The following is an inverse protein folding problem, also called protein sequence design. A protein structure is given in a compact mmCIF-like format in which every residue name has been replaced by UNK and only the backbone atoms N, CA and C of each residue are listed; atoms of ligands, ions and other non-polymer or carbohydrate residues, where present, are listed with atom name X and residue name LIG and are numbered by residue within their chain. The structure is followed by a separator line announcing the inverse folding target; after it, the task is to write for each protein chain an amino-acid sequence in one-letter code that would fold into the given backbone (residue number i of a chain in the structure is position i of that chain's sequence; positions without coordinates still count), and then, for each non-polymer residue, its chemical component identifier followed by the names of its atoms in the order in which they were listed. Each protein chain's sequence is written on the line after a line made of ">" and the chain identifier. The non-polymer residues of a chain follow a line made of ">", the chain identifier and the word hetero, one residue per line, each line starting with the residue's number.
data_IF_320452288750
#
_entry.id   IF_320452288750
#
_cell.length_a   1.000
_cell.length_b   1.000
_cell.length_c   1.000
_cell.angle_alpha   90.00
_cell.angle_beta   90.00
_cell.angle_gamma   90.00
#
_symmetry.space_group_name_H-M   'P 1'
#
loop_
_entity.id
_entity.type
_entity.pdbx_description
1 polymer ?
#
# COMPACT_ATOMS: atom_id res chain seq x y z
N UNK A 1 19.17 6.95 11.42
CA UNK A 1 18.08 6.16 11.22
C UNK A 1 17.90 5.86 9.37
N UNK A 2 17.71 4.16 9.25
CA UNK A 2 17.91 3.41 8.22
C UNK A 2 16.47 3.97 7.32
N UNK A 3 16.73 4.41 6.06
CA UNK A 3 15.69 4.49 4.84
C UNK A 3 15.25 3.42 4.40
N UNK A 4 14.43 2.80 4.11
CA UNK A 4 13.90 1.96 3.04
C UNK A 4 12.58 2.56 1.76
N UNK A 5 13.26 2.30 0.83
CA UNK A 5 12.39 2.96 -0.34
C UNK A 5 10.90 1.66 -1.00
N UNK A 6 10.17 2.15 -1.20
CA UNK A 6 9.09 1.36 -1.38
C UNK A 6 8.49 1.97 -2.77
N UNK A 7 7.64 1.26 -3.22
CA UNK A 7 6.23 1.71 -3.87
C UNK A 7 4.83 1.06 -3.30
N UNK A 8 3.98 1.84 -3.52
CA UNK A 8 2.21 1.03 -3.09
C UNK A 8 1.31 1.59 -4.43
N UNK A 9 0.62 0.54 -4.78
CA UNK A 9 -0.26 0.65 -5.71
C UNK A 9 -1.90 0.43 -5.43
N UNK A 10 -2.44 1.63 -5.27
CA UNK A 10 -3.54 1.36 -5.26
C UNK A 10 -4.28 1.43 -6.92
N UNK A 11 -5.71 0.13 -6.62
CA UNK A 11 -6.51 -0.38 -7.46
C UNK A 11 -7.65 -0.04 -7.28
N UNK A 12 -8.69 0.85 -7.40
CA UNK A 12 -10.16 0.48 -7.05
C UNK A 12 -10.70 0.56 -8.02
N UNK A 13 -11.60 -0.50 -7.85
CA UNK A 13 -12.83 -0.31 -8.47
C UNK A 13 -14.33 -0.66 -7.77
N UNK A 14 -14.59 0.73 -8.61
CA UNK A 14 -16.22 0.10 -7.15
C UNK A 14 -15.62 1.08 -5.81
N UNK A 15 -16.24 -0.06 -5.03
CA UNK A 15 -16.04 0.66 -3.74
C UNK A 15 -15.08 -0.56 -2.60
N UNK A 16 -14.45 -0.95 -4.01
CA UNK A 16 -13.47 -2.30 -3.29
C UNK A 16 -12.10 -1.68 -3.90
N UNK A 17 -10.49 -2.10 -3.12
CA UNK A 17 -9.51 -1.90 -3.32
C UNK A 17 -9.03 -3.13 -3.73
N UNK A 18 -7.93 -3.55 -4.18
CA UNK A 18 -7.21 -4.88 -4.38
C UNK A 18 -6.06 -4.59 -3.37
N UNK A 19 -6.23 -6.21 -2.40
CA UNK A 19 -5.38 -5.75 -1.56
C UNK A 19 -4.77 -7.37 -1.79
N UNK A 20 -3.14 -7.18 -0.96
CA UNK A 20 -2.76 -8.84 -0.36
C UNK A 20 -3.09 -9.03 0.69
N UNK A 21 -3.68 -10.35 1.16
CA UNK A 21 -3.84 -11.02 2.28
C UNK A 21 -2.97 -12.08 2.24
N UNK A 22 -2.05 -11.86 3.71
CA UNK A 22 -1.37 -13.11 4.08
C UNK A 22 -1.87 -14.21 5.13
N UNK A 23 -0.97 -15.16 4.22
CA UNK A 23 -1.52 -16.71 4.75
C UNK A 23 -1.07 -16.66 5.83
N UNK A 24 -0.39 -16.12 6.55
CA UNK A 24 0.35 -15.94 8.22
C UNK A 24 -1.36 -16.10 8.92
N UNK A 25 -1.41 -17.51 9.74
CA UNK A 25 -2.51 -17.74 10.56
C UNK A 25 -2.80 -16.89 12.08
N UNK A 26 -1.43 -16.45 12.34
CA UNK A 26 -1.45 -15.26 13.17
C UNK A 26 -2.05 -13.62 12.34
N UNK A 27 -1.52 -13.71 11.50
CA UNK A 27 -2.15 -12.64 10.83
C UNK A 27 -3.48 -12.15 9.77
N UNK A 28 -4.56 -11.47 9.96
CA UNK A 28 -5.67 -11.83 9.46
C UNK A 28 -5.44 -9.74 9.02
N UNK A 29 -4.51 -9.55 8.06
CA UNK A 29 -4.28 -8.32 7.53
C UNK A 29 -3.88 -8.11 6.72
N UNK A 30 -5.16 -7.45 5.93
CA UNK A 30 -4.56 -6.47 4.41
C UNK A 30 -3.84 -5.65 4.22
N UNK A 31 -3.21 -5.85 2.99
CA UNK A 31 -2.24 -4.93 2.68
C UNK A 31 -1.93 -4.28 1.56
N UNK A 32 -1.65 -3.30 0.99
CA UNK A 32 -1.74 -2.44 0.01
C UNK A 32 -0.82 -3.03 -1.15
N UNK A 33 -1.35 -3.43 -2.12
CA UNK A 33 0.39 -4.31 -3.33
C UNK A 33 1.81 -3.34 -3.17
N UNK A 34 2.32 -3.54 -3.43
CA UNK A 34 3.73 -3.09 -3.89
C UNK A 34 5.01 -3.69 -2.93
N UNK A 35 6.10 -2.89 -3.43
CA UNK A 35 7.64 -3.58 -2.68
C UNK A 35 8.43 -2.51 -2.91
N UNK A 36 9.46 -3.10 -2.44
CA UNK A 36 10.93 -2.11 -2.25
C UNK A 36 11.27 -1.81 -3.69
N UNK A 37 11.49 -0.76 -4.52
CA UNK A 37 12.55 -0.19 -5.66
C UNK A 37 13.74 -0.49 -5.79
N UNK A 38 14.23 -1.38 -6.43
CA UNK A 38 15.30 -2.26 -6.81
C UNK A 38 16.47 -1.18 -7.74
N UNK A 39 17.81 -1.44 -7.56
CA UNK A 39 18.82 -0.49 -8.75
C UNK A 39 18.27 -0.41 -9.55
N UNK A 40 18.38 0.81 -10.10
CA UNK A 40 18.11 2.09 -11.77
C UNK A 40 17.08 1.23 -11.83
N UNK A 41 15.59 0.82 -11.22
CA UNK A 41 14.56 1.17 -11.47
C UNK A 41 13.91 2.44 -11.19
N UNK A 42 13.13 3.08 -12.04
CA UNK A 42 11.91 3.75 -11.90
C UNK A 42 10.69 3.60 -10.70
N UNK A 43 9.98 4.33 -10.42
CA UNK A 43 8.76 4.08 -9.76
C UNK A 43 7.99 3.26 -10.30
N UNK A 44 7.52 3.44 -11.14
CA UNK A 44 6.64 3.17 -12.29
C UNK A 44 7.01 1.73 -12.41
N UNK A 45 8.24 1.20 -12.95
CA UNK A 45 9.17 -0.01 -13.24
C UNK A 45 8.47 -0.44 -12.24
N UNK A 46 9.14 -0.14 -10.62
CA UNK A 46 9.32 -1.13 -9.81
C UNK A 46 7.18 -1.53 -9.44
N UNK A 47 6.77 -0.57 -9.01
CA UNK A 47 4.94 -0.73 -9.13
C UNK A 47 4.50 -1.84 -10.28
N UNK A 48 5.13 -1.87 -11.46
CA UNK A 48 4.36 -2.85 -12.46
C UNK A 48 5.54 -3.80 -12.40
N UNK A 49 6.54 -4.29 -11.97
CA UNK A 49 7.65 -5.35 -11.52
C UNK A 49 6.30 -6.37 -10.31
N UNK A 50 6.61 -4.87 -9.50
CA UNK A 50 5.45 -5.80 -7.76
C UNK A 50 4.59 -6.56 -8.04
N UNK A 51 3.66 -5.82 -9.00
CA UNK A 51 2.54 -6.01 -8.92
C UNK A 51 2.46 -7.15 -10.15
N UNK A 52 3.02 -7.45 -11.02
CA UNK A 52 3.07 -8.65 -12.05
C UNK A 52 3.66 -10.43 -10.99
N UNK A 53 4.57 -9.96 -10.08
CA UNK A 53 5.29 -10.57 -9.14
C UNK A 53 4.52 -11.38 -8.17
N UNK A 54 3.87 -10.68 -7.33
CA UNK A 54 2.73 -10.57 -6.13
C UNK A 54 1.87 -10.98 -6.54
N UNK A 55 1.41 -10.50 -8.56
CA UNK A 55 -0.37 -10.63 -8.21
C UNK A 55 -0.41 -11.69 -9.90
N UNK A 56 0.33 -11.74 -10.66
CA UNK A 56 0.30 -12.14 -11.73
C UNK A 56 -0.28 -11.40 -12.76
N UNK A 57 -0.51 -10.12 -12.63
CA UNK A 57 -1.38 -9.19 -13.26
C UNK A 57 0.03 -7.32 -13.54
N UNK A 58 -0.90 -7.45 -14.77
CA UNK A 58 -0.44 -6.04 -15.33
C UNK A 58 -0.87 -4.73 -15.15
N UNK A 59 -0.27 -3.94 -14.29
CA UNK A 59 -1.42 -2.50 -14.18
C UNK A 59 0.10 -1.02 -14.76
N UNK A 60 -1.11 0.26 -15.33
CA UNK A 60 -0.78 1.16 -16.07
C UNK A 60 -1.45 2.21 -16.03
N UNK A 61 -0.76 3.25 -16.89
CA UNK A 61 -1.76 4.47 -16.37
C UNK A 61 -1.67 4.66 -15.15
N UNK A 62 -0.45 4.82 -14.35
CA UNK A 62 -0.20 5.05 -12.88
C UNK A 62 0.06 6.50 -12.60
N UNK A 63 -0.90 6.83 -11.48
CA UNK A 63 -0.48 7.84 -11.44
C UNK A 63 -0.17 8.35 -9.79
N UNK A 64 0.95 9.02 -9.50
CA UNK A 64 1.72 9.62 -8.00
C UNK A 64 0.18 9.83 -7.21
N UNK A 65 -0.05 9.81 -6.40
CA UNK A 65 -1.20 10.25 -5.76
C UNK A 65 -1.04 10.68 -3.94
N UNK A 66 1.04 10.37 -3.82
CA UNK A 66 1.49 11.05 -2.95
C UNK A 66 2.41 9.79 -1.92
N UNK A 67 2.90 10.46 -0.70
CA UNK A 67 4.41 9.24 -0.08
C UNK A 67 3.64 9.34 1.41
N UNK A 68 3.88 8.06 1.45
CA UNK A 68 3.94 7.88 3.13
C UNK A 68 5.14 7.30 3.64
N UNK A 69 5.48 7.89 4.78
CA UNK A 69 6.57 7.72 5.36
C UNK A 69 6.03 6.82 6.91
N UNK A 70 6.75 5.77 7.11
CA UNK A 70 6.38 4.82 8.01
C UNK A 70 7.89 5.18 9.16
N UNK A 71 7.77 5.50 10.03
CA UNK A 71 8.75 5.34 10.95
C UNK A 71 8.32 4.78 12.38
N UNK A 72 9.77 3.39 12.33
CA UNK A 72 9.73 2.43 13.25
C UNK A 72 10.82 2.60 14.64
N UNK A 73 10.82 3.73 15.65
CA UNK A 73 11.75 4.03 15.95
C UNK A 73 12.40 3.22 17.17
N UNK A 74 11.70 2.59 17.33
CA UNK A 74 12.59 1.10 18.19
C UNK A 74 13.17 0.37 16.87
N UNK A 75 13.27 0.36 15.84
CA UNK A 75 14.32 -0.55 15.09
C UNK A 75 15.19 0.87 14.38
N UNK A 76 15.05 1.50 14.95
CA UNK A 76 15.62 2.89 13.80
C UNK A 76 16.00 2.81 12.45
N UNK A 77 14.63 2.83 11.98
CA UNK A 77 14.13 2.55 10.63
C UNK A 77 13.16 3.17 9.97
N UNK A 78 13.09 4.06 9.15
CA UNK A 78 11.82 4.07 8.40
C UNK A 78 11.51 3.73 6.90
N UNK A 79 10.52 3.68 6.49
CA UNK A 79 10.02 3.54 4.89
C UNK A 79 9.75 4.39 4.80
N UNK A 80 10.22 4.90 3.46
CA UNK A 80 9.76 5.93 1.91
C UNK A 80 8.86 5.75 1.43
N UNK A 81 7.48 5.34 1.09
CA UNK A 81 6.97 4.81 -0.03
C UNK A 81 6.02 6.14 -0.79
N UNK A 82 6.35 5.73 -1.73
CA UNK A 82 5.51 6.26 -3.11
C UNK A 82 4.57 5.53 -3.09
N UNK A 83 3.48 6.62 -3.38
CA UNK A 83 1.77 5.77 -3.41
C UNK A 83 1.39 6.11 -5.01
N UNK A 84 0.90 5.39 -5.57
CA UNK A 84 0.23 5.13 -6.95
C UNK A 84 -0.92 4.87 -7.24
N UNK A 85 -2.08 5.28 -7.96
CA UNK A 85 -2.87 4.60 -8.49
C UNK A 85 -2.96 4.50 -9.82
N UNK A 86 -3.41 2.94 -9.94
CA UNK A 86 -3.34 2.48 -11.58
C UNK A 86 -4.79 2.59 -11.94
N UNK A 87 -5.31 3.20 -12.94
CA UNK A 87 -6.38 3.01 -13.81
C UNK A 87 -6.35 2.24 -14.74
N UNK A 88 -5.51 1.29 -15.08
CA UNK A 88 -5.85 0.20 -16.11
C UNK A 88 -5.40 -0.82 -15.29
N UNK A 89 -5.74 -1.85 -15.23
CA UNK A 89 -5.17 -3.71 -15.04
C UNK A 89 -5.86 -4.18 -15.77
N UNK A 90 -5.00 -5.85 -15.91
CA UNK A 90 -5.03 -6.29 -17.00
C UNK A 90 -4.75 -8.11 -16.61
N UNK A 91 -5.11 -8.53 -16.63
CA UNK A 91 -4.97 -9.81 -15.95
C UNK A 91 -5.90 -10.55 -15.35
N UNK A 92 -5.64 -11.59 -14.82
CA UNK A 92 -6.23 -12.36 -13.38
C UNK A 92 -5.46 -12.64 -11.61
N UNK A 93 -5.76 -11.76 -10.86
CA UNK A 93 -4.97 -12.17 -9.73
C UNK A 93 -4.90 -13.79 -9.55
N UNK A 94 -3.52 -13.83 -9.18
CA UNK A 94 -3.22 -15.36 -8.62
C UNK A 94 -2.68 -15.26 -7.25
N UNK A 95 -2.62 -16.72 -6.99
CA UNK A 95 -2.34 -17.36 -5.66
C UNK A 95 -1.60 -17.61 -5.53
N UNK A 96 -0.02 -17.14 -4.37
CA UNK A 96 0.63 -17.38 -4.43
C UNK A 96 1.36 -17.99 -2.95
N UNK A 97 2.38 -18.65 -2.70
CA UNK A 97 2.23 -19.76 -1.13
C UNK A 97 2.40 -18.57 -0.13
N UNK A 98 2.67 -17.99 -0.04
CA UNK A 98 2.89 -16.77 1.58
C UNK A 98 1.22 -15.99 1.57
N UNK A 99 1.20 -15.46 0.18
CA UNK A 99 -0.29 -14.48 -0.01
C UNK A 99 -1.03 -14.75 -1.24
N UNK A 100 -2.29 -13.91 -1.13
CA UNK A 100 -2.54 -13.76 -2.59
C UNK A 100 -3.56 -12.67 -2.58
N UNK A 101 -3.94 -11.99 -3.69
CA UNK A 101 -4.41 -10.98 -4.43
C UNK A 101 -6.11 -11.26 -4.21
N UNK A 102 -6.67 -10.21 -3.67
CA UNK A 102 -8.32 -9.99 -3.14
C UNK A 102 -8.71 -8.91 -3.36
N UNK A 103 -9.64 -8.35 -3.29
CA UNK A 103 -10.62 -7.58 -3.74
C UNK A 103 -11.71 -7.00 -2.56
N UNK A 104 -11.36 -6.49 -1.37
CA UNK A 104 -11.71 -6.37 -0.64
C UNK A 104 -12.41 -4.80 -0.68
N UNK A 105 -13.92 -4.70 0.35
CA UNK A 105 -14.55 -3.63 0.49
C UNK A 105 -13.73 -2.46 1.30
N UNK A 106 -13.63 -1.21 0.78
CA UNK A 106 -13.11 -0.16 1.20
C UNK A 106 -13.72 0.03 2.99
N UNK A 107 -15.22 0.21 2.63
CA UNK A 107 -15.57 0.09 3.51
C UNK A 107 -15.34 -0.49 5.14
N UNK A 108 -15.28 -2.13 4.77
CA UNK A 108 -14.78 -2.97 5.75
C UNK A 108 -13.32 -2.71 5.79
N UNK A 109 -12.63 -2.32 5.45
CA UNK A 109 -11.36 -2.05 5.80
C UNK A 109 -10.70 -1.15 6.59
N UNK A 110 -11.69 -0.04 6.59
CA UNK A 110 -11.92 1.31 7.50
C UNK A 110 -12.42 1.20 8.92
N UNK A 111 -13.22 0.16 9.10
CA UNK A 111 -13.47 -0.14 9.98
C UNK A 111 -12.89 -0.96 11.06
N UNK A 112 -11.46 -1.64 9.85
CA UNK A 112 -11.32 -2.42 11.02
C UNK A 112 -10.38 -1.76 12.37
N UNK A 113 -10.14 -2.41 13.27
CA UNK A 113 -9.60 -1.41 14.65
C UNK A 113 -7.94 -2.15 14.38
N UNK A 114 -7.62 -2.67 13.81
CA UNK A 114 -6.20 -3.14 13.15
C UNK A 114 -5.87 -3.07 12.23
N UNK A 115 -5.39 -1.75 11.82
CA UNK A 115 -4.88 -1.40 10.36
C UNK A 115 -3.54 -1.19 10.33
N UNK A 116 -2.84 -1.70 8.50
CA UNK A 116 -1.77 -1.42 8.58
C UNK A 116 -1.38 -0.44 8.41
N UNK A 117 -0.36 0.46 8.35
CA UNK A 117 -0.23 2.28 7.96
C UNK A 117 -0.67 2.47 6.45
N UNK A 118 -0.82 1.26 5.35
CA UNK A 118 -1.01 1.82 4.31
C UNK A 118 -2.13 1.82 4.00
N UNK A 119 -3.37 1.40 4.43
CA UNK A 119 -4.35 1.25 4.63
C UNK A 119 -5.45 2.80 5.02
N UNK A 120 -4.34 3.36 5.55
CA UNK A 120 -5.38 4.81 6.24
C UNK A 120 -5.11 5.55 4.73
N UNK A 121 -4.81 5.31 4.08
CA UNK A 121 -4.94 6.62 3.03
C UNK A 121 -6.32 6.37 2.12
N UNK A 122 -7.07 4.85 2.72
CA UNK A 122 -8.20 5.24 1.89
C UNK A 122 -9.31 5.41 2.79
N UNK A 123 -9.38 6.14 4.15
CA UNK A 123 -10.07 6.96 5.28
C UNK A 123 -10.80 7.85 4.38
N UNK A 124 -12.48 7.84 4.26
CA UNK A 124 -13.21 8.52 3.62
C UNK A 124 -12.65 9.81 2.89
N UNK A 125 -11.92 10.40 3.69
CA UNK A 125 -11.72 12.33 3.70
C UNK A 125 -10.56 12.31 2.34
N UNK A 126 -9.79 11.37 2.35
CA UNK A 126 -8.71 11.62 1.73
C UNK A 126 -8.71 10.50 0.78
N UNK A 127 -9.89 9.87 0.82
CA UNK A 127 -10.26 9.06 -1.10
C UNK A 127 -10.30 10.64 -1.90
N UNK A 128 -11.26 11.48 -1.41
CA UNK A 128 -11.58 12.30 -2.05
C UNK A 128 -10.55 13.47 -2.46
N UNK A 129 -9.33 13.79 -1.35
CA UNK A 129 -8.14 14.24 -2.04
C UNK A 129 -7.17 13.80 -2.86
N UNK A 130 -7.15 12.21 -3.23
CA UNK A 130 -6.46 11.35 -4.01
C UNK A 130 -6.90 11.40 -5.76
N UNK A 131 -7.83 11.84 -5.82
CA UNK A 131 -8.47 12.20 -7.20
C UNK A 131 -7.58 13.39 -7.49
N UNK A 132 -7.28 14.16 -6.71
CA UNK A 132 -6.70 16.08 -7.01
C UNK A 132 -5.94 16.50 -6.46
N UNK A 133 -5.50 16.13 -5.69
CA UNK A 133 -4.11 16.22 -5.29
C UNK A 133 -3.36 15.37 -4.07
N UNK A 134 -2.45 15.34 -4.41
CA UNK A 134 -1.38 14.57 -3.72
C UNK A 134 -1.49 14.56 -1.96
N UNK A 135 -1.34 13.65 -1.75
CA UNK A 135 -1.49 13.46 -0.06
C UNK A 135 -0.17 12.63 0.42
N UNK A 136 0.49 13.38 1.33
CA UNK A 136 1.57 13.06 2.44
C UNK A 136 1.34 12.91 3.70
N UNK A 137 1.94 11.76 4.21
CA UNK A 137 1.49 11.00 5.43
C UNK A 137 2.53 10.05 5.99
N UNK A 138 2.91 10.72 7.40
CA UNK A 138 3.71 10.24 8.50
C UNK A 138 2.86 9.48 9.57
N UNK A 139 3.46 8.16 9.50
CA UNK A 139 3.24 7.20 10.30
C UNK A 139 4.30 6.83 11.33
N UNK A 140 4.14 6.56 12.56
CA UNK A 140 4.67 6.44 13.95
C UNK A 140 4.19 5.22 14.30
N UNK A 141 5.17 3.58 14.11
CA UNK A 141 4.50 2.85 14.95
C UNK A 141 5.78 2.64 15.97
N UNK A 142 4.81 1.80 16.78
CA UNK A 142 5.50 0.82 18.11
C UNK A 142 6.08 -0.27 18.05
N UNK A 143 6.80 -1.14 18.58
CA UNK A 143 7.77 -2.57 18.34
C UNK A 143 6.71 -3.54 17.68
N UNK A 144 5.20 -3.58 18.10
CA UNK A 144 4.32 -4.33 17.60
C UNK A 144 3.91 -3.68 16.05
N UNK A 145 4.20 -3.02 15.28
CA UNK A 145 3.92 -2.39 14.48
C UNK A 145 2.37 -1.83 14.68
N UNK A 146 1.80 -1.64 15.36
CA UNK A 146 0.73 -0.18 15.56
C UNK A 146 1.05 0.93 15.38
N UNK A 147 0.22 1.85 14.70
CA UNK A 147 0.47 2.84 14.62
C UNK A 147 0.02 3.93 15.84
N UNK A 148 0.76 4.43 15.88
CA UNK A 148 1.05 5.40 17.38
C UNK A 148 0.62 6.86 17.49
N UNK A 149 1.30 7.01 15.84
CA UNK A 149 0.90 8.83 15.52
C UNK A 149 0.97 8.60 14.04
N UNK A 150 0.28 9.95 13.84
CA UNK A 150 -0.33 9.99 12.62
C UNK A 150 -0.35 11.53 11.81
N UNK A 151 0.14 11.89 10.63
CA UNK A 151 0.81 13.53 10.62
C UNK A 151 0.14 13.09 8.94
N UNK A 152 -0.64 14.50 8.37
CA UNK A 152 -1.04 14.73 7.16
C UNK A 152 -0.59 15.63 7.08
N UNK A 153 0.62 16.11 5.60
CA UNK A 153 1.06 17.10 5.25
C UNK A 153 1.07 17.20 3.66
#
# INVERSE_FOLDING_TARGET
>A
MTTRYAVRVFVIKDDKVMCIRYKDINKDFFDIPGGKIEGGETDVQACQREFKEEKGMNVDELKCIGKIEIIYPTEDKKYAIKTYIASKIDGTPQEFSENYACWVSIKKLIAEEKRLATTHLLDDDLIKYMRDEKVNMIFTCDSNHNVINMEIR
#
